data_IF_525371264677
#
_entry.id   IF_525371264677
#
_cell.length_a   1.000
_cell.length_b   1.000
_cell.length_c   1.000
_cell.angle_alpha   90.00
_cell.angle_beta   90.00
_cell.angle_gamma   90.00
#
_symmetry.space_group_name_H-M   'P 1'
#
loop_
_entity.id
_entity.type
_entity.pdbx_description
1 polymer ?
#
# COMPACT_ATOMS: atom_id res chain seq x y z
N UNK A 1 -1.13 33.43 74.44
CA UNK A 1 -1.20 33.51 72.51
C UNK A 1 -0.16 32.50 72.39
N UNK A 2 -0.46 31.45 71.53
CA UNK A 2 -0.01 30.75 70.80
C UNK A 2 -0.87 30.61 69.61
N UNK A 3 0.51 30.86 68.47
CA UNK A 3 0.29 31.16 67.16
C UNK A 3 0.22 29.84 66.62
N UNK A 4 -0.41 29.23 66.28
CA UNK A 4 -0.23 27.89 65.05
C UNK A 4 -0.35 28.18 63.89
N UNK A 5 1.46 27.89 63.45
CA UNK A 5 1.77 28.20 61.68
C UNK A 5 1.32 27.26 60.93
N UNK A 6 -0.03 27.02 60.41
CA UNK A 6 -0.09 26.32 59.33
C UNK A 6 0.60 25.96 58.01
N UNK A 7 1.04 25.24 57.88
CA UNK A 7 2.14 25.20 56.79
C UNK A 7 1.20 24.47 55.58
N UNK A 8 0.63 25.09 54.39
CA UNK A 8 0.11 24.40 53.37
C UNK A 8 0.96 23.86 52.92
N UNK A 9 1.33 22.44 52.86
CA UNK A 9 2.17 21.71 51.43
C UNK A 9 1.18 21.92 50.36
N UNK A 10 1.63 22.32 49.08
CA UNK A 10 1.02 22.71 47.98
C UNK A 10 1.50 21.14 47.20
N UNK A 11 0.55 20.34 47.06
CA UNK A 11 1.06 19.01 45.83
C UNK A 11 0.72 19.84 45.07
N UNK A 12 1.94 19.70 43.99
CA UNK A 12 1.88 20.18 42.70
C UNK A 12 1.96 18.88 42.05
N UNK A 13 0.30 18.26 41.44
CA UNK A 13 0.25 17.47 40.17
C UNK A 13 0.24 17.91 39.41
N UNK A 14 1.89 16.62 38.97
CA UNK A 14 1.94 17.16 37.39
C UNK A 14 1.50 16.20 36.74
N UNK A 15 0.19 16.27 36.16
CA UNK A 15 0.06 16.53 34.84
C UNK A 15 0.31 15.86 33.60
N UNK A 16 0.77 13.99 33.87
CA UNK A 16 1.43 13.81 32.33
C UNK A 16 0.51 13.80 31.34
N UNK A 17 0.40 15.04 30.36
CA UNK A 17 -0.20 14.69 29.55
C UNK A 17 0.40 13.11 28.56
N UNK A 18 -0.64 12.64 28.50
CA UNK A 18 -0.87 11.67 27.87
C UNK A 18 -0.39 11.69 26.16
N UNK A 19 0.73 11.33 25.93
CA UNK A 19 0.72 11.40 24.04
C UNK A 19 0.14 11.48 23.48
N UNK A 20 -0.49 12.46 22.44
CA UNK A 20 -1.40 12.48 21.46
C UNK A 20 -1.46 11.02 20.18
N UNK A 21 -1.75 10.53 20.05
CA UNK A 21 -2.53 9.17 19.27
C UNK A 21 -1.74 9.85 18.14
N UNK A 22 -0.72 8.36 17.28
CA UNK A 22 -0.54 8.39 15.88
C UNK A 22 -1.92 8.37 15.44
N UNK A 23 -2.48 8.75 14.25
CA UNK A 23 -3.92 8.93 14.33
C UNK A 23 -3.88 8.19 12.51
N UNK A 24 -4.21 6.75 12.21
CA UNK A 24 -3.72 6.69 10.80
C UNK A 24 -4.88 6.06 10.00
N UNK A 25 -5.09 6.79 8.44
CA UNK A 25 -6.23 6.44 7.92
C UNK A 25 -5.45 4.83 7.04
N UNK A 26 -6.29 4.37 7.63
CA UNK A 26 -6.16 2.54 6.51
C UNK A 26 -7.37 1.87 6.23
N UNK A 27 -7.35 0.80 4.69
CA UNK A 27 -8.19 0.06 5.10
C UNK A 27 -8.62 -1.09 5.50
N UNK A 28 -9.46 -1.55 6.14
CA UNK A 28 -9.75 -2.59 6.98
C UNK A 28 -9.49 -3.73 6.35
N UNK A 29 -9.87 -3.92 5.03
CA UNK A 29 -9.50 -5.20 4.29
C UNK A 29 -8.46 -5.55 3.00
N UNK A 30 -7.17 -5.21 3.30
CA UNK A 30 -6.39 -4.11 1.77
C UNK A 30 -5.19 -5.37 2.31
N UNK A 31 -5.01 -6.45 2.70
CA UNK A 31 -4.07 -7.55 2.40
C UNK A 31 -3.16 -7.58 1.18
N UNK A 32 -1.81 -7.50 1.59
CA UNK A 32 -0.96 -7.28 2.07
C UNK A 32 -0.55 -6.00 3.25
N UNK A 33 -1.23 -4.85 2.81
CA UNK A 33 -0.97 -3.64 3.02
C UNK A 33 -1.68 -3.22 4.78
N UNK A 34 -2.73 -3.52 4.63
CA UNK A 34 -3.44 -3.15 5.89
C UNK A 34 -4.76 -3.88 6.11
N UNK A 35 -4.91 -4.48 7.20
CA UNK A 35 -6.23 -4.44 7.94
C UNK A 35 -6.79 -4.46 9.19
N UNK A 36 -8.38 -4.90 9.99
CA UNK A 36 -8.29 -4.06 11.07
C UNK A 36 -7.59 -5.28 12.15
N UNK A 37 -7.03 -6.10 11.46
CA UNK A 37 -6.21 -7.21 12.54
C UNK A 37 -4.78 -7.05 12.96
N UNK A 38 -4.19 -5.78 11.84
CA UNK A 38 -3.25 -5.05 12.06
C UNK A 38 -2.23 -5.70 11.76
N UNK A 39 -2.44 -6.96 10.37
CA UNK A 39 -1.59 -7.81 10.33
C UNK A 39 -0.84 -7.43 9.08
N UNK A 40 -1.47 -6.48 7.89
CA UNK A 40 -0.48 -5.79 6.91
C UNK A 40 0.81 -5.77 6.94
N UNK A 41 1.48 -5.29 6.35
CA UNK A 41 3.06 -4.72 6.31
C UNK A 41 3.03 -3.37 6.76
N UNK A 42 1.70 -2.57 6.24
CA UNK A 42 1.83 -1.05 6.59
C UNK A 42 1.36 -1.11 8.10
N UNK A 43 0.01 -1.75 8.72
CA UNK A 43 0.26 -1.84 10.18
C UNK A 43 1.32 -1.77 10.73
N UNK A 44 2.29 -2.60 10.31
CA UNK A 44 3.69 -3.14 11.31
C UNK A 44 4.48 -2.26 11.18
N UNK A 45 3.97 -1.26 10.14
CA UNK A 45 5.40 -0.19 9.77
C UNK A 45 4.99 1.03 10.43
N UNK A 46 3.64 1.09 10.24
CA UNK A 46 2.97 1.96 11.23
C UNK A 46 3.16 2.32 13.44
N UNK A 47 3.04 0.23 13.34
CA UNK A 47 3.53 -0.29 15.01
C UNK A 47 5.23 0.75 15.50
N UNK A 48 6.30 0.46 13.82
CA UNK A 48 7.37 0.23 14.01
C UNK A 48 7.28 2.04 14.51
N UNK A 49 6.32 2.95 13.54
CA UNK A 49 6.84 4.38 13.75
C UNK A 49 6.52 5.02 14.95
N UNK A 50 5.39 4.06 15.65
CA UNK A 50 4.51 4.84 16.91
C UNK A 50 5.97 4.31 18.02
N UNK A 51 6.07 3.51 17.94
CA UNK A 51 6.73 2.98 19.15
C UNK A 51 7.93 3.96 19.31
N UNK A 52 8.41 4.35 18.10
CA UNK A 52 9.58 5.58 18.31
C UNK A 52 9.44 6.24 18.22
N UNK A 53 8.43 7.21 17.95
CA UNK A 53 7.43 8.90 18.67
C UNK A 53 7.09 8.09 19.98
N UNK A 54 7.03 7.38 20.39
CA UNK A 54 6.33 7.14 22.11
C UNK A 54 4.50 7.60 21.92
N UNK A 55 4.11 7.25 20.82
CA UNK A 55 2.54 7.57 20.78
C UNK A 55 1.39 6.32 20.37
N UNK A 56 0.89 6.31 20.93
CA UNK A 56 -0.12 5.29 20.98
C UNK A 56 -1.31 4.98 19.65
N UNK A 57 -1.63 4.23 18.80
CA UNK A 57 -1.66 4.50 17.54
C UNK A 57 -3.50 3.85 17.43
N UNK A 58 -3.80 4.67 16.90
CA UNK A 58 -5.72 4.78 16.63
C UNK A 58 -5.97 4.82 15.09
N UNK A 59 -6.98 4.01 14.61
CA UNK A 59 -7.02 3.75 13.23
C UNK A 59 -8.78 4.80 12.69
N UNK A 60 -8.54 5.13 11.70
CA UNK A 60 -9.95 5.51 11.02
C UNK A 60 -9.83 4.39 9.49
N UNK A 61 -10.43 3.72 9.66
CA UNK A 61 -10.78 2.68 8.75
C UNK A 61 -11.82 3.14 7.52
N UNK A 62 -10.93 3.01 6.69
CA UNK A 62 -11.57 3.61 5.32
C UNK A 62 -11.10 2.67 4.01
N UNK A 63 -12.12 2.33 2.99
CA UNK A 63 -11.72 1.99 1.76
C UNK A 63 -10.62 2.51 1.06
N UNK A 64 -9.56 1.98 0.94
CA UNK A 64 -8.72 2.83 -0.02
C UNK A 64 -8.79 2.98 -1.60
N UNK A 65 -9.56 3.59 -2.04
CA UNK A 65 -10.28 3.93 -3.18
C UNK A 65 -10.28 5.48 -3.60
N UNK A 66 -10.66 6.15 -4.46
CA UNK A 66 -11.33 7.35 -4.90
C UNK A 66 -11.42 8.18 -3.90
N UNK A 67 -11.28 9.37 -3.71
CA UNK A 67 -12.05 10.24 -2.69
C UNK A 67 -11.60 9.70 -0.86
N UNK A 68 -10.53 8.59 -0.89
CA UNK A 68 -10.30 8.37 0.56
C UNK A 68 -9.68 9.49 1.59
N UNK A 69 -8.61 10.29 0.27
CA UNK A 69 -8.32 11.40 0.96
C UNK A 69 -8.95 12.75 1.57
N UNK A 70 -9.64 13.03 0.62
CA UNK A 70 -10.97 13.96 0.67
C UNK A 70 -11.91 12.98 2.07
N UNK A 71 -12.53 12.50 2.09
CA UNK A 71 -13.09 11.81 3.52
C UNK A 71 -12.57 11.04 4.12
N UNK A 72 -11.28 11.12 4.63
CA UNK A 72 -10.53 11.02 5.62
C UNK A 72 -9.61 11.72 6.02
N UNK A 73 -8.47 11.80 5.72
CA UNK A 73 -7.20 12.94 5.93
C UNK A 73 -7.60 14.24 5.94
N UNK A 74 -7.93 14.85 4.65
CA UNK A 74 -8.65 16.23 5.04
C UNK A 74 -9.70 16.62 5.31
N UNK A 75 -10.79 15.41 5.96
CA UNK A 75 -11.81 15.80 6.79
C UNK A 75 -10.91 15.88 8.75
N UNK A 76 -9.93 15.38 8.76
CA UNK A 76 -9.27 15.75 9.70
C UNK A 76 -9.64 14.21 10.99
N UNK A 77 -9.92 13.19 9.93
CA UNK A 77 -10.07 11.91 11.07
C UNK A 77 -8.84 11.14 11.08
N UNK A 78 -7.93 11.50 10.36
CA UNK A 78 -6.37 11.20 10.63
C UNK A 78 -5.31 11.89 10.31
N UNK A 79 -4.30 11.64 10.49
CA UNK A 79 -3.31 12.29 10.23
C UNK A 79 -1.99 11.85 9.28
N UNK A 80 -2.25 10.49 8.97
CA UNK A 80 -0.96 9.86 8.34
C UNK A 80 -1.71 8.64 7.32
N UNK A 81 -1.26 8.46 6.29
CA UNK A 81 -1.46 7.65 5.01
C UNK A 81 -0.54 6.90 5.07
N UNK A 82 -0.18 5.22 5.50
CA UNK A 82 0.94 4.84 5.45
C UNK A 82 1.70 4.54 4.47
N UNK A 83 1.00 4.52 3.01
CA UNK A 83 1.43 4.09 2.11
C UNK A 83 0.54 4.92 0.87
N UNK A 84 0.81 5.91 -0.31
CA UNK A 84 0.56 6.45 -1.38
C UNK A 84 1.62 6.36 -2.33
N UNK A 85 1.70 6.79 -3.23
CA UNK A 85 2.44 7.58 -4.37
C UNK A 85 3.23 8.50 -3.86
N UNK A 86 4.68 8.60 -4.15
CA UNK A 86 5.43 9.33 -3.82
C UNK A 86 5.22 10.72 -4.72
N UNK A 87 5.09 11.87 -3.76
CA UNK A 87 4.83 13.31 -5.07
C UNK A 87 3.22 13.45 -5.58
N UNK A 88 2.47 12.57 -4.66
CA UNK A 88 1.60 13.51 -5.02
C UNK A 88 1.06 15.17 -4.61
N UNK A 89 0.50 15.62 -5.64
CA UNK A 89 0.56 17.10 -5.56
C UNK A 89 -0.55 17.63 -4.09
N UNK A 90 -1.30 16.32 -4.39
CA UNK A 90 -2.65 16.54 -2.89
C UNK A 90 -2.08 16.43 -1.93
N UNK A 91 -0.79 15.85 -1.17
CA UNK A 91 -0.46 15.68 -0.10
C UNK A 91 0.60 16.24 0.12
N UNK A 92 1.42 15.85 1.69
CA UNK A 92 2.88 15.98 1.82
C UNK A 92 3.04 14.63 1.83
N UNK A 93 4.02 14.90 1.35
CA UNK A 93 4.66 13.09 0.91
C UNK A 93 6.07 13.05 1.58
N UNK A 94 6.59 11.94 2.76
CA UNK A 94 7.74 11.29 2.49
C UNK A 94 8.62 11.09 1.50
N UNK A 95 10.01 11.04 1.62
CA UNK A 95 10.68 10.07 0.40
C UNK A 95 10.22 8.81 0.73
N UNK A 96 10.22 8.52 -0.44
CA UNK A 96 10.09 6.89 -0.60
C UNK A 96 10.70 6.26 0.20
N UNK A 97 10.00 5.38 0.94
CA UNK A 97 10.13 4.19 1.98
C UNK A 97 10.73 2.65 1.24
N UNK A 98 10.14 2.61 0.18
CA UNK A 98 10.20 1.44 -1.18
C UNK A 98 9.52 2.07 -2.12
N UNK A 99 10.23 1.07 -3.33
CA UNK A 99 9.84 1.01 -4.67
C UNK A 99 9.28 -0.03 -4.84
N UNK A 100 7.87 -0.63 -5.37
CA UNK A 100 7.67 -1.61 -6.53
C UNK A 100 7.19 -1.80 -7.86
N UNK A 101 7.07 -3.19 -8.83
CA UNK A 101 6.55 -3.12 -9.81
C UNK A 101 5.34 -3.87 -9.96
N UNK A 102 4.65 -3.87 -11.32
CA UNK A 102 3.45 -4.80 -11.39
C UNK A 102 4.15 -5.80 -11.91
N UNK A 103 3.79 -7.23 -11.54
CA UNK A 103 4.44 -8.65 -11.73
C UNK A 103 3.42 -9.36 -13.10
N UNK A 104 3.79 -10.20 -13.57
CA UNK A 104 2.90 -11.33 -14.22
C UNK A 104 3.28 -12.33 -12.70
N UNK A 105 1.92 -13.31 -12.40
CA UNK A 105 1.45 -14.48 -12.16
C UNK A 105 0.86 -15.49 -13.10
N UNK A 106 1.66 -17.02 -13.21
CA UNK A 106 1.50 -17.97 -13.72
C UNK A 106 1.70 -19.07 -12.87
N UNK A 107 1.06 -20.15 -13.61
CA UNK A 107 1.65 -21.73 -12.91
C UNK A 107 2.87 -21.95 -13.24
N UNK A 108 3.77 -22.13 -12.27
CA UNK A 108 4.64 -23.08 -12.31
C UNK A 108 4.90 -24.05 -13.19
N UNK A 109 5.93 -23.90 -14.23
CA UNK A 109 5.86 -25.03 -15.52
C UNK A 109 5.51 -24.28 -16.69
N UNK A 110 4.94 -23.35 -16.19
CA UNK A 110 4.42 -22.06 -17.74
C UNK A 110 5.29 -21.23 -18.14
N UNK A 111 5.68 -21.43 -19.43
CA UNK A 111 6.23 -20.46 -20.28
C UNK A 111 5.83 -18.86 -19.07
N UNK A 112 7.02 -18.17 -18.84
CA UNK A 112 7.22 -17.01 -18.03
C UNK A 112 6.70 -15.74 -18.91
N UNK A 113 5.33 -14.93 -18.45
CA UNK A 113 5.11 -13.89 -19.39
C UNK A 113 6.08 -12.70 -18.43
N UNK A 114 6.75 -12.29 -18.94
CA UNK A 114 7.81 -11.14 -18.62
C UNK A 114 7.57 -9.66 -19.59
N UNK A 115 6.62 -9.57 -20.45
CA UNK A 115 6.62 -8.57 -21.00
C UNK A 115 5.24 -8.74 -22.29
N UNK A 116 4.55 -7.25 -22.06
CA UNK A 116 3.76 -7.12 -22.58
C UNK A 116 3.26 -7.43 -24.49
N UNK A 117 4.63 -7.52 -24.78
CA UNK A 117 5.01 -7.72 -25.83
C UNK A 117 4.56 -8.99 -26.37
N UNK A 118 4.99 -9.87 -24.75
CA UNK A 118 4.77 -11.65 -25.43
C UNK A 118 3.37 -11.88 -26.24
N UNK A 119 3.59 -12.75 -27.37
CA UNK A 119 2.44 -13.53 -28.12
C UNK A 119 1.58 -13.89 -27.71
N UNK A 120 1.89 -14.78 -26.65
CA UNK A 120 1.04 -15.99 -25.83
C UNK A 120 -0.23 -14.85 -25.23
N UNK A 121 0.15 -13.64 -24.88
CA UNK A 121 -1.01 -12.71 -24.17
C UNK A 121 -2.26 -12.62 -25.05
N UNK A 122 -2.17 -13.02 -26.30
CA UNK A 122 -3.25 -12.82 -27.51
C UNK A 122 -4.40 -14.30 -27.29
N UNK A 123 -4.03 -15.00 -26.88
CA UNK A 123 -4.67 -16.42 -25.90
C UNK A 123 -4.97 -16.80 -24.84
N UNK A 124 -4.05 -16.32 -24.13
CA UNK A 124 -4.18 -16.26 -22.91
C UNK A 124 -5.44 -15.80 -21.93
N UNK A 125 -5.86 -16.49 -21.04
CA UNK A 125 -7.09 -15.59 -20.33
C UNK A 125 -6.11 -14.94 -18.69
N UNK A 126 -6.67 -13.69 -19.13
CA UNK A 126 -5.71 -12.58 -18.47
C UNK A 126 -6.55 -11.93 -17.54
N UNK A 127 -5.66 -12.38 -16.22
CA UNK A 127 -6.41 -10.92 -14.96
C UNK A 127 -5.70 -10.01 -15.09
N UNK A 128 -7.00 -8.66 -14.84
CA UNK A 128 -6.26 -7.47 -14.24
C UNK A 128 -6.57 -6.75 -12.99
N UNK A 129 -6.38 -5.89 -12.20
CA UNK A 129 -7.12 -5.56 -10.78
C UNK A 129 -7.68 -4.36 -11.69
N UNK A 130 -8.77 -4.67 -10.84
CA UNK A 130 -9.69 -2.83 -11.16
C UNK A 130 -9.71 -2.25 -9.88
N UNK A 131 -9.18 -1.19 -10.00
CA UNK A 131 -9.72 0.02 -8.82
C UNK A 131 -10.75 0.61 -8.32
N UNK A 132 -11.60 0.83 -9.42
CA UNK A 132 -13.02 1.34 -8.91
C UNK A 132 -13.84 0.97 -10.13
N UNK A 133 -14.85 1.78 -10.08
CA UNK A 133 -16.44 1.66 -10.96
C UNK A 133 -16.04 2.94 -11.62
N UNK A 134 -15.27 3.75 -11.41
CA UNK A 134 -15.29 4.91 -12.16
C UNK A 134 -14.46 4.77 -13.58
N UNK A 135 -14.01 3.83 -14.21
CA UNK A 135 -13.65 3.45 -15.61
C UNK A 135 -12.46 3.59 -15.78
N UNK A 136 -11.49 3.95 -14.09
CA UNK A 136 -10.13 4.09 -14.16
C UNK A 136 -9.13 2.66 -14.54
N UNK A 137 -8.44 2.22 -15.28
CA UNK A 137 -7.59 1.14 -15.58
C UNK A 137 -6.55 1.35 -14.68
N UNK A 138 -6.12 -0.24 -14.47
CA UNK A 138 -4.90 -0.34 -13.75
C UNK A 138 -3.26 -0.12 -14.88
N UNK A 139 -2.68 0.16 -14.62
CA UNK A 139 -1.40 0.11 -15.77
C UNK A 139 -1.27 -0.55 -16.59
N UNK A 140 -1.07 -2.08 -15.93
CA UNK A 140 -1.23 -3.66 -16.85
C UNK A 140 -2.64 -3.32 -17.97
N UNK A 141 -3.55 -2.99 -17.29
CA UNK A 141 -4.92 -2.66 -18.20
C UNK A 141 -5.04 -1.66 -19.64
N UNK A 142 -4.06 -0.71 -19.48
CA UNK A 142 -4.03 0.10 -20.34
C UNK A 142 -2.88 -0.71 -21.71
N UNK A 143 -2.20 -0.77 -20.61
CA UNK A 143 -1.16 -1.36 -21.48
C UNK A 143 -1.17 -3.00 -22.29
N UNK A 144 -2.36 -3.52 -22.22
CA UNK A 144 -3.11 -4.29 -22.71
C UNK A 144 -3.89 -4.06 -23.69
N UNK A 145 -4.82 -2.85 -23.79
CA UNK A 145 -5.85 -2.29 -23.94
C UNK A 145 -5.22 -1.58 -25.64
N UNK A 146 -4.01 -0.64 -25.08
CA UNK A 146 -2.62 0.14 -26.50
C UNK A 146 -2.41 -1.11 -27.23
N UNK A 147 -2.37 -2.40 -27.14
CA UNK A 147 -2.01 -3.69 -28.06
C UNK A 147 -2.96 -4.45 -28.40
N UNK A 148 -4.06 -3.73 -28.54
CA UNK A 148 -5.63 -4.57 -28.69
C UNK A 148 -5.89 -5.84 -27.66
N UNK A 149 -4.90 -6.06 -26.99
CA UNK A 149 -5.76 -7.03 -26.05
C UNK A 149 -6.66 -7.12 -25.15
N UNK A 150 -7.76 -7.18 -25.44
CA UNK A 150 -9.19 -6.88 -24.52
C UNK A 150 -10.07 -8.02 -24.21
N UNK A 151 -10.50 -8.81 -25.72
CA UNK A 151 -11.62 -9.78 -25.48
C UNK A 151 -11.15 -10.53 -24.46
N UNK A 152 -9.99 -11.36 -24.33
CA UNK A 152 -9.75 -12.72 -23.27
C UNK A 152 -8.77 -11.96 -22.06
N UNK A 153 -9.01 -10.68 -21.38
CA UNK A 153 -8.97 -9.63 -20.31
C UNK A 153 -10.54 -9.66 -19.31
N UNK A 154 -9.95 -10.09 -18.06
CA UNK A 154 -10.44 -10.19 -17.16
C UNK A 154 -10.13 -9.52 -15.91
N UNK A 155 -11.09 -8.47 -15.54
CA UNK A 155 -11.34 -7.73 -14.48
C UNK A 155 -11.56 -8.09 -13.06
N UNK A 156 -10.94 -7.95 -11.59
CA UNK A 156 -10.50 -8.01 -10.31
C UNK A 156 -10.67 -6.93 -9.70
N UNK A 157 -12.03 -6.90 -9.06
CA UNK A 157 -12.07 -5.59 -8.29
C UNK A 157 -11.34 -5.97 -6.96
N UNK A 158 -10.90 -4.90 -6.70
CA UNK A 158 -10.22 -4.97 -5.32
C UNK A 158 -10.37 -4.28 -4.37
N UNK A 159 -10.92 -3.52 -4.38
CA UNK A 159 -11.35 -2.40 -3.11
C UNK A 159 -12.78 -2.56 -3.01
N UNK A 160 -13.14 -2.16 -1.38
CA UNK A 160 -14.66 -2.23 -1.01
C UNK A 160 -15.24 -3.15 -1.18
N UNK A 161 -14.82 -4.63 -1.77
CA UNK A 161 -15.71 -6.34 -1.29
C UNK A 161 -15.04 -6.27 -0.03
N UNK A 162 -15.61 -5.89 1.28
CA UNK A 162 -15.93 -6.37 2.33
C UNK A 162 -16.74 -7.37 2.70
N UNK A 163 -17.43 -8.08 1.97
CA UNK A 163 -17.87 -9.34 2.10
C UNK A 163 -16.90 -10.58 1.87
N UNK A 164 -16.06 -10.47 1.09
CA UNK A 164 -15.07 -11.55 1.49
C UNK A 164 -13.60 -10.94 1.91
N UNK A 165 -13.03 -11.96 3.00
CA UNK A 165 -11.60 -11.74 3.15
C UNK A 165 -10.11 -11.54 2.04
N UNK A 166 -9.64 -10.99 2.13
CA UNK A 166 -8.35 -10.92 1.23
C UNK A 166 -8.99 -10.55 -0.05
N UNK A 167 -9.33 -9.16 -0.63
CA UNK A 167 -10.35 -9.68 -2.14
C UNK A 167 -9.04 -9.29 -2.71
N UNK A 168 -7.88 -9.34 -2.73
CA UNK A 168 -7.00 -8.65 -3.93
C UNK A 168 -6.33 -10.46 -3.86
N UNK A 169 -6.73 -11.66 -3.36
CA UNK A 169 -6.48 -12.99 -3.23
C UNK A 169 -7.22 -13.73 -4.17
N UNK A 170 -8.34 -13.21 -4.73
CA UNK A 170 -8.95 -13.59 -6.03
C UNK A 170 -8.34 -14.19 -6.87
N UNK A 171 -7.43 -12.89 -7.28
CA UNK A 171 -7.07 -12.79 -8.84
C UNK A 171 -6.10 -13.73 -8.78
N UNK A 172 -5.15 -14.05 -7.82
CA UNK A 172 -4.01 -14.65 -7.81
C UNK A 172 -4.45 -16.26 -7.25
N UNK A 173 -5.72 -16.63 -6.95
CA UNK A 173 -6.36 -17.85 -6.47
C UNK A 173 -6.95 -18.02 -8.09
N UNK A 174 -7.38 -17.59 -8.53
CA UNK A 174 -8.25 -17.87 -9.85
C UNK A 174 -7.23 -18.22 -10.81
N UNK A 175 -5.37 -18.16 -10.82
CA UNK A 175 -4.45 -18.41 -11.51
C UNK A 175 -4.25 -19.81 -11.31
N UNK A 176 -4.08 -20.19 -9.51
CA UNK A 176 -3.78 -21.25 -9.23
C UNK A 176 -4.76 -22.15 -9.45
N UNK A 177 -6.15 -22.01 -8.99
CA UNK A 177 -7.06 -22.41 -9.64
C UNK A 177 -7.42 -23.23 -11.36
N UNK A 178 -7.16 -22.15 -12.17
CA UNK A 178 -6.33 -22.21 -13.76
C UNK A 178 -7.89 -22.09 -14.29
N UNK A 179 -8.36 -20.87 -13.20
CA UNK A 179 -9.84 -20.09 -13.85
C UNK A 179 -9.05 -18.74 -15.57
N UNK A 180 -7.93 -18.62 -14.76
CA UNK A 180 -7.04 -17.70 -16.06
C UNK A 180 -5.19 -18.24 -15.98
N UNK A 181 -4.87 -17.91 -16.91
CA UNK A 181 -3.45 -18.59 -17.04
C UNK A 181 -2.55 -17.24 -16.66
N UNK A 182 -2.84 -16.00 -16.73
CA UNK A 182 -1.79 -14.97 -15.94
C UNK A 182 -2.56 -14.00 -15.49
N UNK A 183 -2.08 -13.11 -13.79
CA UNK A 183 -2.45 -12.20 -13.41
C UNK A 183 -1.38 -11.34 -13.83
N UNK A 184 -1.74 -10.33 -14.11
CA UNK A 184 -1.09 -9.28 -14.20
C UNK A 184 -1.29 -7.90 -12.81
N UNK A 185 -0.80 -8.25 -11.83
CA UNK A 185 -0.99 -7.72 -10.23
C UNK A 185 0.24 -6.97 -9.68
N UNK A 186 0.05 -5.77 -8.89
CA UNK A 186 1.03 -5.12 -8.21
C UNK A 186 1.58 -6.07 -7.16
N UNK A 187 2.83 -5.81 -7.34
CA UNK A 187 4.07 -6.64 -6.98
C UNK A 187 3.82 -7.51 -5.42
N UNK A 188 3.92 -6.40 -4.47
CA UNK A 188 3.03 -6.98 -3.32
C UNK A 188 1.86 -7.78 -3.23
N UNK A 189 1.46 -7.47 -3.90
CA UNK A 189 0.08 -8.36 -3.80
C UNK A 189 0.21 -9.93 -4.51
N UNK A 190 1.43 -10.10 -5.59
CA UNK A 190 1.66 -11.45 -6.41
C UNK A 190 2.27 -11.82 -5.34
N UNK A 191 3.84 -11.06 -4.68
CA UNK A 191 4.37 -11.62 -3.87
C UNK A 191 4.10 -12.65 -2.74
N UNK A 192 2.97 -11.47 -2.03
CA UNK A 192 2.03 -11.90 -0.61
C UNK A 192 1.50 -13.34 -1.15
N UNK A 193 0.49 -13.49 -2.19
CA UNK A 193 -0.46 -14.71 -2.00
C UNK A 193 0.16 -15.41 -2.67
N UNK A 194 0.91 -15.22 -4.00
CA UNK A 194 1.14 -16.79 -4.76
C UNK A 194 1.92 -17.60 -3.45
N UNK A 195 2.60 -17.70 -2.77
CA UNK A 195 3.45 -18.39 -2.08
C UNK A 195 2.56 -18.84 -0.92
N UNK A 196 1.25 -18.70 -1.05
CA UNK A 196 -0.23 -18.81 0.27
C UNK A 196 -1.07 -19.77 -0.79
N UNK A 197 -0.74 -19.73 -2.13
CA UNK A 197 -1.54 -21.11 -2.55
C UNK A 197 -1.67 -22.46 -2.47
N UNK A 198 -2.31 -23.15 -2.79
CA UNK A 198 -1.80 -24.97 -2.77
C UNK A 198 -1.50 -25.19 -4.00
N UNK A 199 -1.37 -24.27 -5.38
CA UNK A 199 -0.31 -24.71 -6.80
C UNK A 199 0.95 -23.88 -5.95
N UNK A 200 1.81 -24.40 -6.88
CA UNK A 200 2.69 -23.54 -6.84
C UNK A 200 2.88 -22.33 -8.23
N UNK A 201 3.03 -21.27 -8.02
CA UNK A 201 3.01 -19.99 -8.72
C UNK A 201 4.41 -19.46 -8.86
N UNK A 202 4.88 -19.01 -10.14
CA UNK A 202 6.03 -18.37 -10.66
C UNK A 202 5.32 -16.53 -10.76
N UNK A 203 6.41 -15.73 -10.30
CA UNK A 203 6.03 -14.54 -10.13
C UNK A 203 7.33 -13.98 -10.70
N UNK A 204 6.69 -12.94 -11.74
CA UNK A 204 8.09 -12.64 -13.25
C UNK A 204 8.03 -11.08 -13.00
N UNK A 205 8.87 -9.93 -12.28
CA UNK A 205 8.74 -8.56 -13.21
C UNK A 205 8.60 -8.41 -14.59
N UNK A 206 7.12 -7.60 -14.71
CA UNK A 206 6.88 -7.26 -16.34
C UNK A 206 7.81 -5.80 -16.17
N UNK A 207 8.94 -6.20 -17.46
CA UNK A 207 9.61 -5.48 -18.50
C UNK A 207 8.58 -4.26 -19.21
N UNK A 208 8.67 -3.13 -19.56
CA UNK A 208 7.72 -2.63 -19.87
C UNK A 208 8.67 -1.83 -21.11
N UNK A 209 8.16 -1.33 -22.05
CA UNK A 209 8.76 -0.04 -22.80
C UNK A 209 8.72 1.55 -22.31
N UNK A 210 9.91 2.33 -22.25
CA UNK A 210 10.16 3.52 -21.57
C UNK A 210 9.17 4.54 -21.21
N UNK A 211 7.95 4.37 -22.28
CA UNK A 211 6.60 5.11 -22.02
C UNK A 211 5.77 4.48 -21.26
N UNK A 212 5.56 3.43 -20.87
CA UNK A 212 4.82 2.27 -19.62
C UNK A 212 5.31 2.77 -18.55
N UNK A 213 4.58 2.61 -17.88
CA UNK A 213 4.85 3.19 -16.11
C UNK A 213 4.36 1.97 -15.46
N UNK A 214 5.20 1.20 -14.86
CA UNK A 214 4.92 -0.27 -14.31
C UNK A 214 4.98 -0.15 -12.62
N UNK A 215 6.57 0.78 -12.71
CA UNK A 215 7.26 0.77 -11.51
C UNK A 215 6.80 2.02 -10.62
N UNK A 216 6.33 2.16 -9.08
CA UNK A 216 6.10 3.08 -8.45
C UNK A 216 6.77 3.10 -7.12
N UNK A 217 7.19 4.36 -6.58
CA UNK A 217 7.96 4.86 -5.63
C UNK A 217 6.84 4.98 -4.68
N UNK A 218 6.74 4.30 -3.29
CA UNK A 218 5.88 4.32 -2.37
C UNK A 218 6.42 5.22 -0.88
N UNK A 219 5.57 6.01 -0.44
CA UNK A 219 5.68 6.75 0.48
C UNK A 219 4.99 7.44 1.65
N UNK A 220 4.93 8.06 2.46
CA UNK A 220 3.87 8.07 3.54
C UNK A 220 3.56 9.61 3.57
N UNK A 221 2.12 9.48 3.60
CA UNK A 221 1.24 10.61 3.13
C UNK A 221 0.64 12.11 4.14
N UNK A 222 0.83 12.96 4.23
CA UNK A 222 -0.15 13.73 5.50
C UNK A 222 -0.87 14.97 4.74
N UNK A 223 -1.57 15.53 5.66
CA UNK A 223 -2.06 16.69 5.45
C UNK A 223 -0.82 17.79 4.42
N UNK A 224 -1.03 18.57 3.52
CA UNK A 224 -0.24 19.86 3.22
C UNK A 224 -0.16 20.66 4.08
N UNK A 225 1.09 21.47 4.65
CA UNK A 225 1.41 22.14 6.34
C UNK A 225 1.68 21.20 7.31
N UNK A 226 1.36 20.33 7.52
CA UNK A 226 1.68 19.34 8.37
C UNK A 226 3.64 18.81 8.44
N UNK A 227 4.02 19.88 7.82
CA UNK A 227 5.90 20.06 7.84
C UNK A 227 6.51 19.27 8.82
N UNK A 228 5.76 19.79 9.80
CA UNK A 228 7.15 19.41 11.09
C UNK A 228 6.85 17.75 11.28
N UNK A 229 5.26 17.50 11.21
CA UNK A 229 4.75 16.52 11.53
C UNK A 229 5.58 14.92 10.43
N UNK A 230 5.76 15.51 9.44
CA UNK A 230 6.32 14.87 8.18
C UNK A 230 7.88 14.61 8.22
N UNK A 231 8.40 15.84 8.59
CA UNK A 231 9.60 15.69 9.06
C UNK A 231 10.28 14.35 10.43
N UNK A 232 9.35 14.85 11.30
CA UNK A 232 9.61 13.33 12.29
C UNK A 232 9.56 12.28 11.82
N UNK A 233 8.19 11.68 10.94
CA UNK A 233 7.90 10.79 10.20
C UNK A 233 9.02 10.40 9.34
N UNK A 234 9.52 11.38 8.49
CA UNK A 234 10.88 11.31 7.89
C UNK A 234 12.17 10.58 8.41
N UNK A 235 12.67 11.16 9.97
CA UNK A 235 13.21 10.69 10.43
C UNK A 235 13.15 9.39 10.89
N UNK A 236 12.05 8.98 11.48
CA UNK A 236 11.96 7.67 12.02
C UNK A 236 12.40 6.93 10.89
N UNK A 237 12.08 6.91 9.45
CA UNK A 237 11.97 6.17 8.09
C UNK A 237 13.40 5.95 8.23
N UNK A 238 14.31 6.87 8.28
CA UNK A 238 15.69 7.40 8.07
C UNK A 238 16.52 6.28 8.82
N UNK A 239 16.29 6.20 9.85
CA UNK A 239 16.58 5.49 11.12
C UNK A 239 16.39 3.73 10.65
N UNK A 240 15.04 3.67 10.58
CA UNK A 240 14.70 2.24 10.28
C UNK A 240 14.59 1.79 8.70
N UNK A 241 15.16 1.83 8.10
CA UNK A 241 15.17 1.23 7.00
C UNK A 241 16.15 -0.11 6.72
N UNK A 242 16.83 -0.87 7.97
CA UNK A 242 17.16 -2.28 7.45
C UNK A 242 15.73 -2.76 8.17
N UNK A 243 14.92 -2.44 8.82
CA UNK A 243 14.18 -2.94 9.96
C UNK A 243 12.98 -2.83 8.88
N UNK A 244 12.38 -2.21 7.94
CA UNK A 244 11.85 -1.81 6.98
C UNK A 244 11.83 -3.18 5.56
N UNK A 245 13.29 -2.42 5.95
CA UNK A 245 13.40 -3.92 4.42
C UNK A 245 13.14 -5.28 4.74
N UNK A 246 13.87 -5.87 5.85
CA UNK A 246 13.44 -6.63 6.36
C UNK A 246 11.55 -7.07 6.65
N UNK A 247 10.70 -6.56 7.27
CA UNK A 247 9.57 -6.61 7.11
C UNK A 247 8.74 -6.37 5.29
N UNK A 248 9.33 -5.92 4.69
CA UNK A 248 9.09 -6.06 2.94
C UNK A 248 9.30 -7.23 2.56
N UNK A 249 10.43 -7.55 3.30
CA UNK A 249 10.83 -9.15 2.28
C UNK A 249 10.47 -10.41 3.03
N UNK A 250 9.91 -10.25 4.66
CA UNK A 250 9.29 -11.20 5.18
C UNK A 250 7.26 -11.14 4.02
N UNK A 251 7.06 -10.03 3.87
CA UNK A 251 6.01 -10.32 3.05
C UNK A 251 6.01 -10.32 1.71
N UNK A 252 7.65 -11.01 1.09
CA UNK A 252 8.01 -11.04 -0.29
C UNK A 252 7.14 -10.04 -1.26
N UNK A 253 7.28 -8.63 -0.92
CA UNK A 253 7.27 -8.00 -1.87
C UNK A 253 8.44 -7.69 -2.67
N UNK A 254 8.19 -7.87 -4.08
CA UNK A 254 9.03 -7.48 -4.78
C UNK A 254 9.79 -5.94 -5.17
N UNK A 255 10.89 -5.36 -5.09
CA UNK A 255 11.05 -4.39 -4.52
C UNK A 255 12.23 -3.88 -6.06
N UNK A 256 11.46 -2.54 -6.59
CA UNK A 256 13.13 -2.40 -7.82
C UNK A 256 13.93 -1.00 -7.24
N UNK A 257 14.54 -0.55 -7.39
CA UNK A 257 15.06 0.82 -7.22
C UNK A 257 14.43 1.51 -7.08
N UNK A 258 14.60 3.29 -6.32
CA UNK A 258 13.68 3.74 -6.25
C UNK A 258 13.55 4.62 -7.92
N UNK A 259 14.63 4.43 -8.17
CA UNK A 259 15.39 5.80 -9.06
C UNK A 259 14.68 4.99 -10.49
N UNK A 260 14.37 4.08 -10.79
CA UNK A 260 13.53 2.96 -11.56
C UNK A 260 11.65 3.28 -11.51
N UNK A 261 11.82 3.90 -10.28
CA UNK A 261 10.34 4.25 -10.43
C UNK A 261 9.58 5.28 -10.91
N UNK A 262 8.55 5.74 -11.26
CA UNK A 262 8.02 6.45 -12.22
C UNK A 262 7.76 7.77 -10.85
N UNK A 263 7.25 8.87 -11.25
CA UNK A 263 7.01 9.86 -10.59
C UNK A 263 5.35 9.88 -10.47
N UNK A 264 4.86 9.75 -9.52
CA UNK A 264 3.08 10.16 -9.48
C UNK A 264 3.00 10.88 -10.47
N UNK A 265 1.49 10.35 -11.22
CA UNK A 265 0.97 11.43 -11.63
C UNK A 265 -0.47 11.72 -11.15
N UNK A 266 -0.39 13.39 -10.70
CA UNK A 266 -1.83 13.67 -10.79
C UNK A 266 -2.98 13.56 -11.30
N UNK A 267 -3.31 12.30 -11.03
CA UNK A 267 -4.90 12.12 -11.67
C UNK A 267 -5.87 13.27 -11.51
N UNK A 268 -5.95 14.20 -12.40
CA UNK A 268 -6.80 15.94 -12.68
C UNK A 268 -8.24 15.14 -11.89
N UNK A 269 -8.64 15.44 -10.94
CA UNK A 269 -9.93 15.38 -10.59
C UNK A 269 -10.69 15.86 -11.57
#
# INVERSE_FOLDING_TARGET
>A
MRCALALLLALGACSSSQPQPLRVCADPNNMPFSNQRGEGFENKLVDLIAAELGRPVTYTWWAQRRGNVRETLNAGLCDLIPGTAAGLEMLATTQPYYASTYVAVTREGEPPVASFDNPRLRSLRIGVQMIGDDFSNTPPADALSHRGIVDNVRGYMVYGDYSQPDPHARIVRAVADGEIDVALVWGPVGGYFAPRQNRRLHIEPLRTRPEERLGFAIAMGARRGDDAFMTDIQQVLGRKQAEIARLLASYHVPTIPIEAAAPAEDDDD
#
